data_IF_931574745088
#
_entry.id   IF_931574745088
#
_cell.length_a   1.000
_cell.length_b   1.000
_cell.length_c   1.000
_cell.angle_alpha   90.00
_cell.angle_beta   90.00
_cell.angle_gamma   90.00
#
_symmetry.space_group_name_H-M   'P 1'
#
loop_
_entity.id
_entity.type
_entity.pdbx_description
1 polymer ?
#
# COMPACT_ATOMS: atom_id res chain seq x y z
N UNK A 1 15.03 20.78 -12.99
CA UNK A 1 16.15 21.70 -13.32
C UNK A 1 17.73 21.37 -12.51
N UNK A 2 16.59 21.10 -11.48
CA UNK A 2 17.31 20.32 -9.96
C UNK A 2 18.40 19.22 -10.34
N UNK A 3 17.80 17.97 -10.80
CA UNK A 3 18.36 17.34 -10.91
C UNK A 3 19.37 17.51 -11.95
N UNK A 4 19.54 18.49 -13.26
CA UNK A 4 20.77 18.69 -14.38
C UNK A 4 21.59 19.33 -13.23
N UNK A 5 21.64 20.13 -12.37
CA UNK A 5 22.67 20.73 -11.53
C UNK A 5 23.06 19.44 -10.60
N UNK A 6 22.74 18.91 -10.25
CA UNK A 6 23.19 17.68 -9.18
C UNK A 6 23.78 16.94 -10.22
N UNK A 7 23.63 16.64 -11.66
CA UNK A 7 24.26 15.77 -12.36
C UNK A 7 25.77 16.52 -12.87
N UNK A 8 25.05 17.65 -12.92
CA UNK A 8 26.63 18.65 -13.64
C UNK A 8 27.89 18.79 -11.76
N UNK A 9 27.28 18.89 -11.17
CA UNK A 9 27.50 19.08 -9.66
C UNK A 9 28.27 17.33 -9.47
N UNK A 10 28.21 16.36 -9.70
CA UNK A 10 29.07 15.06 -9.73
C UNK A 10 29.55 14.86 -10.99
N UNK A 11 29.66 16.18 -12.11
CA UNK A 11 30.69 15.82 -13.26
C UNK A 11 31.72 16.56 -12.57
N UNK A 12 31.09 17.38 -12.43
CA UNK A 12 32.77 18.77 -12.10
C UNK A 12 33.14 18.16 -10.71
N UNK A 13 32.40 17.43 -9.51
CA UNK A 13 33.11 17.24 -8.66
C UNK A 13 34.84 15.81 -8.98
N UNK A 14 34.84 15.66 -9.94
CA UNK A 14 35.37 14.25 -10.70
C UNK A 14 36.56 15.46 -11.50
N UNK A 15 36.02 15.95 -12.02
CA UNK A 15 37.34 16.66 -12.83
C UNK A 15 38.46 17.54 -12.10
N UNK A 16 39.46 17.07 -12.53
CA UNK A 16 40.87 17.75 -12.10
C UNK A 16 40.87 19.39 -12.00
N UNK A 17 40.55 19.96 -13.36
CA UNK A 17 40.85 21.32 -13.13
C UNK A 17 39.85 22.00 -11.90
N UNK A 18 38.72 21.64 -11.32
CA UNK A 18 38.10 21.93 -10.35
C UNK A 18 38.85 22.58 -9.03
N UNK A 19 38.71 23.25 -8.33
CA UNK A 19 39.43 23.84 -6.96
C UNK A 19 39.00 22.90 -5.75
N UNK A 20 39.68 22.36 -4.62
CA UNK A 20 39.60 21.72 -3.74
C UNK A 20 38.04 22.21 -3.16
N UNK A 21 38.50 23.31 -3.04
CA UNK A 21 37.37 23.76 -1.78
C UNK A 21 35.73 23.78 -2.43
N UNK A 22 35.76 23.68 -4.44
CA UNK A 22 34.38 23.45 -5.10
C UNK A 22 33.93 22.25 -4.74
N UNK A 23 34.92 21.37 -5.18
CA UNK A 23 34.52 19.91 -5.17
C UNK A 23 33.95 19.70 -3.79
N UNK A 24 34.78 20.26 -2.49
CA UNK A 24 33.90 19.65 -0.96
C UNK A 24 32.76 20.40 -1.18
N UNK A 25 31.76 21.33 -1.69
CA UNK A 25 30.76 21.71 -2.03
C UNK A 25 29.98 21.49 -2.83
N UNK A 26 30.37 21.17 -3.99
CA UNK A 26 29.46 19.90 -4.98
C UNK A 26 29.11 18.63 -3.76
N UNK A 27 30.12 17.88 -3.63
CA UNK A 27 30.18 16.86 -2.44
C UNK A 27 29.39 16.87 -1.45
N UNK A 28 29.29 17.78 -0.72
CA UNK A 28 28.21 17.75 0.53
C UNK A 28 26.58 18.34 -0.71
N UNK A 29 26.75 19.39 -1.26
CA UNK A 29 25.50 19.70 -2.03
C UNK A 29 24.48 18.16 -2.83
N UNK A 30 25.44 17.68 -3.01
CA UNK A 30 24.94 16.49 -4.04
C UNK A 30 24.52 15.27 -2.59
N UNK A 31 25.54 15.42 -1.81
CA UNK A 31 25.15 14.45 -0.47
C UNK A 31 23.78 14.66 0.11
N UNK A 32 23.46 16.10 0.41
CA UNK A 32 22.36 16.85 1.22
C UNK A 32 21.30 16.02 0.53
N UNK A 33 21.05 16.24 -1.01
CA UNK A 33 20.07 16.21 -1.64
C UNK A 33 19.35 14.85 -1.95
N UNK A 34 20.47 13.83 -2.44
CA UNK A 34 20.75 12.48 -2.82
C UNK A 34 20.11 11.61 -1.19
N UNK A 35 21.36 11.28 -0.20
CA UNK A 35 21.20 10.89 1.17
C UNK A 35 19.79 11.03 1.75
N UNK A 36 19.01 11.86 1.84
CA UNK A 36 17.40 11.79 2.45
C UNK A 36 16.75 10.72 1.37
N UNK A 37 16.89 10.83 -0.34
CA UNK A 37 16.28 9.46 -1.17
C UNK A 37 16.88 8.74 -1.14
N UNK A 38 18.32 8.32 -0.73
CA UNK A 38 18.51 7.13 -0.59
C UNK A 38 18.26 6.35 0.14
N UNK A 39 18.03 6.76 1.66
CA UNK A 39 17.87 6.57 2.93
C UNK A 39 16.53 6.39 2.85
N UNK A 40 15.49 6.95 1.99
CA UNK A 40 14.17 6.33 2.18
C UNK A 40 13.57 5.32 0.96
N UNK A 41 14.45 5.60 -0.18
CA UNK A 41 15.06 4.10 -0.68
C UNK A 41 15.43 2.43 0.02
N UNK A 42 16.35 3.11 0.51
CA UNK A 42 16.55 2.11 1.60
C UNK A 42 15.63 1.75 3.04
N UNK A 43 15.10 2.50 3.09
CA UNK A 43 14.17 1.89 4.26
C UNK A 43 12.61 1.05 3.37
N UNK A 44 12.22 1.80 2.44
CA UNK A 44 11.48 0.67 1.27
C UNK A 44 11.76 -0.23 0.98
N UNK A 45 13.19 -0.45 0.43
CA UNK A 45 13.97 -1.76 -0.36
C UNK A 45 13.74 -2.75 1.25
N UNK A 46 14.16 -2.58 2.70
CA UNK A 46 14.02 -3.15 3.62
C UNK A 46 12.45 -4.00 4.09
N UNK A 47 11.66 -2.63 3.93
CA UNK A 47 10.36 -3.04 4.10
C UNK A 47 9.71 -4.09 3.31
N UNK A 48 10.44 -4.12 1.76
CA UNK A 48 9.83 -4.59 0.36
C UNK A 48 10.64 -6.15 0.90
N UNK A 49 11.51 -6.22 0.66
CA UNK A 49 12.26 -7.44 1.32
C UNK A 49 11.33 -8.21 1.88
N UNK A 50 11.21 -7.99 3.08
CA UNK A 50 10.25 -8.41 3.78
C UNK A 50 9.02 -8.57 3.75
N UNK A 51 8.10 -7.62 2.72
CA UNK A 51 7.08 -8.09 3.17
C UNK A 51 6.73 -8.06 1.54
N UNK A 52 7.43 -8.43 0.53
CA UNK A 52 6.84 -8.34 -0.78
C UNK A 52 5.39 -8.65 -1.29
N UNK A 53 5.09 -9.98 -0.58
CA UNK A 53 4.24 -10.73 -1.03
C UNK A 53 2.97 -9.92 -0.43
N UNK A 54 2.92 -9.08 0.50
CA UNK A 54 1.81 -8.60 0.88
C UNK A 54 1.72 -7.38 0.06
N UNK A 55 2.94 -6.42 0.01
CA UNK A 55 2.86 -4.95 -0.60
C UNK A 55 2.40 -5.31 -2.00
N UNK A 56 2.82 -6.33 -2.43
CA UNK A 56 2.00 -7.01 -3.93
C UNK A 56 0.71 -7.03 -4.42
N UNK A 57 0.20 -8.09 -2.91
CA UNK A 57 -1.39 -7.51 -3.03
C UNK A 57 -2.09 -6.57 -3.10
N UNK A 58 -1.55 -6.00 -2.06
CA UNK A 58 -1.88 -4.44 -1.78
C UNK A 58 -2.17 -3.48 -3.52
N UNK A 59 -0.69 -3.49 -3.72
CA UNK A 59 -0.66 -2.90 -5.26
C UNK A 59 -1.65 -3.28 -6.13
N UNK A 60 -1.75 -4.62 -5.93
CA UNK A 60 -2.94 -5.67 -7.26
C UNK A 60 -4.46 -5.35 -6.80
N UNK A 61 -4.43 -5.76 -5.16
CA UNK A 61 -5.78 -4.97 -4.95
C UNK A 61 -6.39 -3.72 -4.77
N UNK A 62 -5.79 -2.72 -4.47
CA UNK A 62 -6.10 -1.56 -4.91
C UNK A 62 -6.23 -0.86 -6.28
N UNK A 63 -5.18 -1.53 -7.49
CA UNK A 63 -5.52 -1.83 -8.67
C UNK A 63 -6.90 -2.53 -9.28
N UNK A 64 -6.75 -3.15 -8.67
CA UNK A 64 -8.46 -4.07 -8.74
C UNK A 64 -9.56 -3.29 -8.44
N UNK A 65 -9.62 -2.80 -7.01
CA UNK A 65 -10.90 -1.31 -6.47
C UNK A 65 -10.63 -0.51 -7.91
N UNK A 66 -9.35 -0.08 -8.59
CA UNK A 66 -10.20 0.80 -9.42
C UNK A 66 -10.46 0.46 -11.33
N UNK A 67 -10.03 -0.52 -11.24
CA UNK A 67 -10.42 -1.26 -12.23
C UNK A 67 -12.17 -1.61 -12.57
N UNK A 68 -12.34 -2.15 -11.41
CA UNK A 68 -13.90 -2.56 -11.24
C UNK A 68 -14.54 -1.46 -10.47
N UNK A 69 -14.32 -0.71 -9.63
CA UNK A 69 -15.03 0.15 -9.68
C UNK A 69 -15.11 1.26 -10.79
N UNK A 70 -14.28 2.06 -11.28
CA UNK A 70 -14.35 2.38 -12.63
C UNK A 70 -15.42 1.54 -13.79
N UNK A 71 -15.45 0.32 -14.07
CA UNK A 71 -16.49 -0.30 -14.69
C UNK A 71 -18.05 -0.49 -14.03
N UNK A 72 -18.07 -0.90 -12.66
CA UNK A 72 -19.23 -0.24 -11.90
C UNK A 72 -19.81 0.87 -12.28
N UNK A 73 -19.09 2.28 -11.88
CA UNK A 73 -19.85 3.35 -12.05
C UNK A 73 -20.20 3.76 -13.10
N UNK A 74 -19.29 3.45 -14.43
CA UNK A 74 -19.45 3.75 -15.81
C UNK A 74 -21.27 2.55 -16.37
N UNK A 75 -21.07 1.43 -15.67
CA UNK A 75 -22.38 0.75 -15.94
C UNK A 75 -23.67 1.12 -15.22
N UNK A 76 -23.43 2.07 -14.31
CA UNK A 76 -24.82 2.70 -13.96
C UNK A 76 -24.74 4.39 -13.89
N UNK A 77 -23.87 4.30 -14.89
CA UNK A 77 -24.04 5.83 -15.27
C UNK A 77 -23.94 7.06 -14.83
N UNK A 78 -22.78 6.76 -13.46
CA UNK A 78 -22.58 7.60 -12.35
C UNK A 78 -21.18 7.99 -11.95
N UNK A 79 -20.42 7.67 -13.32
CA UNK A 79 -18.79 7.97 -13.02
C UNK A 79 -18.58 9.55 -13.17
N UNK A 80 -17.71 9.89 -12.26
CA UNK A 80 -16.69 11.08 -12.52
C UNK A 80 -15.57 10.75 -12.09
N UNK A 81 -14.61 11.90 -13.01
CA UNK A 81 -13.08 11.51 -13.51
C UNK A 81 -13.01 12.47 -11.30
N UNK A 82 -12.95 13.12 -11.47
CA UNK A 82 -13.03 14.03 -9.67
C UNK A 82 -12.83 13.12 -8.33
N UNK A 83 -14.20 12.39 -8.50
CA UNK A 83 -14.60 11.58 -7.63
C UNK A 83 -13.63 10.25 -7.99
N UNK A 84 -13.44 9.47 -8.96
CA UNK A 84 -12.40 8.57 -9.07
C UNK A 84 -11.67 8.43 -8.85
N UNK A 85 -10.49 9.66 -9.04
CA UNK A 85 -9.26 9.86 -8.45
C UNK A 85 -9.37 10.21 -7.16
N UNK A 86 -10.13 11.27 -6.59
CA UNK A 86 -10.22 11.71 -4.95
C UNK A 86 -10.58 10.76 -4.47
N UNK A 87 -11.33 9.65 -4.14
CA UNK A 87 -11.49 8.19 -3.86
C UNK A 87 -10.52 7.33 -3.14
N UNK A 88 -9.97 7.24 -4.73
CA UNK A 88 -9.21 6.17 -4.84
C UNK A 88 -7.40 6.87 -3.88
N UNK A 89 -7.11 8.20 -4.03
CA UNK A 89 -6.28 8.70 -3.29
C UNK A 89 -6.38 8.93 -1.90
N UNK A 90 -7.40 9.14 -1.26
CA UNK A 90 -8.12 8.94 -0.39
C UNK A 90 -7.77 7.68 0.35
N UNK A 91 -8.51 6.45 -0.43
CA UNK A 91 -7.98 5.08 -0.17
C UNK A 91 -6.75 4.72 0.69
N UNK A 92 -5.94 5.02 -0.67
CA UNK A 92 -4.64 4.67 -0.73
C UNK A 92 -4.38 5.24 0.25
N UNK A 93 -4.06 6.73 0.58
CA UNK A 93 -3.57 7.16 2.02
C UNK A 93 -3.95 6.86 2.90
N UNK A 94 -5.01 6.79 3.74
CA UNK A 94 -5.76 6.04 4.11
C UNK A 94 -4.99 3.96 4.69
N UNK A 95 -4.77 3.96 4.17
CA UNK A 95 -4.79 2.36 3.81
C UNK A 95 -2.79 2.11 4.38
N UNK A 96 -2.04 3.43 3.81
CA UNK A 96 -0.70 3.58 3.74
C UNK A 96 -0.91 4.00 5.59
N UNK A 97 -1.19 5.16 6.16
CA UNK A 97 -1.18 5.45 7.03
C UNK A 97 -1.63 4.71 8.38
N UNK A 98 -2.85 3.90 7.99
CA UNK A 98 -3.14 2.92 8.90
C UNK A 98 -2.57 1.84 9.30
N UNK A 99 -1.71 0.94 8.05
CA UNK A 99 -0.46 0.29 8.24
C UNK A 99 0.46 0.60 9.00
N UNK A 100 1.13 1.62 8.73
CA UNK A 100 2.38 2.16 9.25
C UNK A 100 2.13 2.49 10.67
N UNK A 101 1.32 2.96 11.33
CA UNK A 101 0.97 3.01 12.69
C UNK A 101 0.44 1.63 13.29
N UNK A 102 0.19 1.03 12.78
CA UNK A 102 -0.48 -0.39 13.07
C UNK A 102 0.97 -1.46 13.42
N UNK A 103 2.01 -1.05 12.27
CA UNK A 103 3.07 -1.80 11.54
C UNK A 103 4.08 -1.37 12.83
N UNK A 104 4.60 -0.12 13.32
CA UNK A 104 4.97 0.82 14.61
C UNK A 104 4.68 -0.13 15.42
N UNK A 105 3.24 -0.71 16.27
CA UNK A 105 2.95 -0.98 17.60
C UNK A 105 3.52 -2.53 17.59
N UNK A 106 3.60 -2.73 16.42
CA UNK A 106 4.02 -4.46 16.22
C UNK A 106 5.59 -4.45 16.22
N UNK A 107 6.28 -3.27 15.99
CA UNK A 107 7.65 -3.38 16.29
C UNK A 107 7.78 -3.49 17.52
N UNK A 108 6.83 -2.16 18.82
CA UNK A 108 6.99 -2.73 19.81
C UNK A 108 6.93 -3.67 20.90
N UNK A 109 5.50 -4.53 19.83
CA UNK A 109 5.13 -6.11 21.05
C UNK A 109 6.68 -7.10 20.73
N UNK A 110 7.53 -6.54 20.13
CA UNK A 110 8.53 -7.79 19.87
C UNK A 110 8.64 -8.46 19.11
N UNK A 111 9.76 -9.48 18.38
CA UNK A 111 9.87 -10.50 17.68
C UNK A 111 9.51 -11.64 18.09
N UNK A 112 8.36 -11.96 18.70
CA UNK A 112 7.96 -13.10 19.43
C UNK A 112 6.50 -13.69 18.53
N UNK A 113 6.27 -14.58 18.80
CA UNK A 113 4.72 -15.36 18.00
C UNK A 113 3.94 -14.89 18.17
N UNK A 114 3.35 -13.37 19.28
CA UNK A 114 2.54 -12.77 19.25
C UNK A 114 2.94 -11.50 18.65
N UNK A 115 4.01 -10.76 18.33
CA UNK A 115 4.67 -9.97 17.39
C UNK A 115 3.84 -10.29 16.03
N UNK A 116 4.23 -12.00 15.31
CA UNK A 116 4.20 -12.58 14.16
C UNK A 116 2.64 -12.37 13.65
N UNK A 117 1.70 -13.24 14.75
CA UNK A 117 0.49 -13.17 15.00
C UNK A 117 -0.29 -11.68 14.53
N UNK A 118 0.46 -10.74 15.44
CA UNK A 118 -0.19 -9.65 15.28
C UNK A 118 0.13 -8.99 13.58
N UNK A 119 1.42 -9.16 13.19
CA UNK A 119 1.91 -8.58 11.94
C UNK A 119 0.34 -9.18 10.94
N UNK A 120 0.85 -10.94 10.92
CA UNK A 120 -0.33 -11.33 9.89
C UNK A 120 -1.98 -10.44 10.14
N UNK A 121 -2.59 -10.20 11.33
CA UNK A 121 -3.77 -9.70 11.47
C UNK A 121 -3.57 -8.11 11.20
N UNK A 122 -2.63 -7.54 11.25
CA UNK A 122 -2.64 -6.01 10.44
C UNK A 122 -2.55 -6.38 8.93
N UNK A 123 -1.92 -7.30 8.47
CA UNK A 123 -1.80 -7.58 6.92
C UNK A 123 -3.16 -8.16 6.30
N UNK A 124 -3.61 -8.87 7.15
CA UNK A 124 -4.93 -9.24 6.37
C UNK A 124 -5.76 -8.26 6.86
N UNK A 125 -6.33 -7.61 7.53
CA UNK A 125 -7.13 -6.15 7.96
C UNK A 125 -6.90 -5.13 6.73
N UNK A 126 -5.31 -4.67 6.51
CA UNK A 126 -5.00 -3.94 5.34
C UNK A 126 -5.54 -4.43 4.51
N UNK A 127 -5.72 -5.47 3.46
CA UNK A 127 -5.88 -6.35 2.42
C UNK A 127 -7.17 -6.44 2.49
N UNK A 128 -7.69 -6.58 3.39
CA UNK A 128 -9.05 -6.74 3.55
C UNK A 128 -10.21 -5.55 2.42
N UNK A 129 -9.67 -4.62 3.60
CA UNK A 129 -9.82 -3.17 2.84
C UNK A 129 -10.17 -2.67 1.29
N UNK A 130 -9.89 -2.78 0.62
CA UNK A 130 -9.66 -2.80 -0.92
C UNK A 130 -10.61 -3.91 -1.58
N UNK A 131 -9.97 -5.13 -1.13
CA UNK A 131 -10.45 -6.54 -1.50
C UNK A 131 -12.21 -6.09 -1.35
N UNK A 132 -12.31 -6.08 -0.07
CA UNK A 132 -14.06 -5.99 0.02
C UNK A 132 -14.47 -5.00 -0.50
N UNK A 133 -14.13 -4.15 -1.09
CA UNK A 133 -14.90 -3.11 -1.83
C UNK A 133 -14.73 -3.83 -3.65
N UNK A 134 -13.84 -4.28 -3.94
CA UNK A 134 -13.90 -5.22 -5.39
C UNK A 134 -15.22 -6.03 -5.30
N UNK A 135 -15.27 -6.97 -4.22
CA UNK A 135 -15.91 -8.23 -4.34
C UNK A 135 -17.23 -7.81 -3.72
N UNK A 136 -17.62 -6.51 -3.47
CA UNK A 136 -19.11 -5.88 -2.89
C UNK A 136 -19.54 -5.62 -4.80
N UNK A 137 -18.19 -5.14 -5.29
CA UNK A 137 -18.89 -4.38 -6.58
C UNK A 137 -19.01 -5.43 -7.73
N UNK A 138 -18.37 -6.52 -7.47
CA UNK A 138 -17.87 -7.97 -8.04
C UNK A 138 -19.52 -8.44 -8.22
N UNK A 139 -19.93 -8.59 -6.91
CA UNK A 139 -21.30 -9.03 -6.52
C UNK A 139 -22.23 -8.27 -6.96
N UNK A 140 -22.51 -6.86 -7.06
CA UNK A 140 -23.37 -6.32 -7.48
C UNK A 140 -23.11 -6.14 -8.67
N UNK A 141 -22.31 -6.00 -9.81
CA UNK A 141 -22.17 -6.54 -11.09
C UNK A 141 -22.64 -7.88 -11.62
N UNK A 142 -22.52 -8.81 -11.05
CA UNK A 142 -22.65 -10.13 -11.24
C UNK A 142 -24.47 -10.56 -10.81
N UNK A 143 -25.33 -9.40 -10.69
CA UNK A 143 -26.22 -9.65 -10.12
C UNK A 143 -26.38 -10.95 -8.67
N UNK A 144 -25.69 -10.95 -8.10
CA UNK A 144 -25.55 -11.59 -6.84
C UNK A 144 -25.13 -12.79 -6.68
N UNK A 145 -24.46 -13.61 -8.24
CA UNK A 145 -23.97 -14.64 -8.83
C UNK A 145 -22.49 -14.96 -8.23
N UNK A 146 -21.45 -14.34 -7.86
CA UNK A 146 -20.16 -13.93 -7.58
C UNK A 146 -19.83 -12.73 -6.67
N UNK A 147 -19.41 -12.97 -5.95
CA UNK A 147 -19.13 -13.80 -5.08
C UNK A 147 -20.16 -14.59 -4.52
N UNK A 148 -20.43 -15.87 -4.15
CA UNK A 148 -21.19 -16.91 -3.14
C UNK A 148 -21.88 -15.77 -2.14
N UNK A 149 -23.33 -15.79 -2.17
CA UNK A 149 -23.77 -14.97 -0.80
C UNK A 149 -23.34 -15.31 0.57
N UNK A 150 -23.64 -16.55 0.79
CA UNK A 150 -22.89 -16.99 2.16
C UNK A 150 -21.82 -16.61 2.47
N UNK A 151 -20.60 -16.40 1.48
CA UNK A 151 -19.26 -15.87 1.53
C UNK A 151 -19.19 -13.98 1.69
N UNK A 152 -20.50 -13.55 1.00
CA UNK A 152 -20.33 -12.42 0.99
C UNK A 152 -21.11 -11.49 2.62
N UNK A 153 -21.64 -12.68 3.50
CA UNK A 153 -22.71 -12.47 4.89
C UNK A 153 -21.07 -12.73 5.49
N UNK A 154 -20.64 -13.46 5.27
CA UNK A 154 -19.06 -13.77 6.29
C UNK A 154 -18.12 -12.30 5.88
N UNK A 155 -18.27 -11.77 4.93
CA UNK A 155 -17.34 -11.13 4.71
C UNK A 155 -17.64 -9.88 5.23
N UNK A 156 -19.29 -9.53 5.53
CA UNK A 156 -19.52 -8.61 6.27
C UNK A 156 -19.43 -8.43 7.52
N UNK A 157 -19.58 -9.14 8.47
CA UNK A 157 -19.43 -9.99 9.72
C UNK A 157 -18.27 -9.70 10.55
N UNK A 158 -17.01 -10.30 9.57
CA UNK A 158 -15.51 -9.55 9.83
C UNK A 158 -15.40 -8.36 9.67
N UNK A 159 -15.89 -7.43 8.65
CA UNK A 159 -15.39 -6.22 8.84
C UNK A 159 -16.05 -5.42 10.41
N UNK A 160 -17.35 -6.33 10.61
CA UNK A 160 -17.91 -5.80 12.01
C UNK A 160 -17.52 -6.16 13.10
N UNK A 161 -16.63 -7.31 13.13
CA UNK A 161 -16.38 -8.18 14.33
C UNK A 161 -14.25 -7.61 14.07
N UNK A 162 -14.45 -7.93 13.22
CA UNK A 162 -12.19 -8.58 13.11
C UNK A 162 -12.13 -9.60 13.54
N UNK A 163 -12.98 -10.57 13.83
CA UNK A 163 -12.78 -12.33 14.23
C UNK A 163 -12.48 -13.37 13.09
N UNK A 164 -11.48 -13.52 12.70
CA UNK A 164 -10.78 -14.41 11.62
C UNK A 164 -11.88 -15.71 11.36
N UNK A 165 -12.93 -15.88 12.51
CA UNK A 165 -12.92 -17.05 12.64
C UNK A 165 -14.36 -17.00 11.84
N UNK A 166 -14.77 -15.56 12.04
CA UNK A 166 -15.83 -15.25 11.16
C UNK A 166 -15.89 -15.75 9.80
N UNK A 167 -14.56 -15.59 8.89
CA UNK A 167 -14.28 -15.88 7.67
C UNK A 167 -14.21 -17.33 7.24
N UNK A 168 -13.72 -18.08 7.93
CA UNK A 168 -13.33 -19.67 8.13
C UNK A 168 -13.63 -20.24 8.66
N UNK A 169 -14.54 -20.38 9.30
CA UNK A 169 -15.96 -21.30 10.58
C UNK A 169 -16.82 -21.85 8.97
N UNK A 170 -16.56 -23.13 9.14
CA UNK A 170 -16.95 -24.46 8.38
C UNK A 170 -18.67 -23.89 9.07
N UNK A 171 -19.82 -24.01 8.09
CA UNK A 171 -20.58 -24.09 9.66
C UNK A 171 -21.03 -25.39 9.55
N UNK A 172 -20.65 -25.83 10.72
CA UNK A 172 -20.97 -27.46 10.80
C UNK A 172 -22.63 -27.76 10.91
N UNK A 173 -22.85 -28.02 9.83
CA UNK A 173 -24.60 -28.68 9.39
C UNK A 173 -25.08 -29.41 10.88
N UNK A 174 -26.03 -29.03 11.22
CA UNK A 174 -26.73 -29.61 12.17
C UNK A 174 -27.71 -29.68 11.46
#
# INVERSE_FOLDING_TARGET
MLMRKLFAQLVLFTDSSVKWEDKIYYAFNVVAHLAPIAFLLNLFNWWWTDNHQFGTFLCCSLVANMIVGCYYHLKKNTFSWKLFLGRNIEMTFIVIIGYVMLEMLRYTAGDNLAGEIFRILIQISTLLFPISKVLKNIFILSKGKYPPKFFMQRLYNFEKTGDLKDLFDKDDEK
#
